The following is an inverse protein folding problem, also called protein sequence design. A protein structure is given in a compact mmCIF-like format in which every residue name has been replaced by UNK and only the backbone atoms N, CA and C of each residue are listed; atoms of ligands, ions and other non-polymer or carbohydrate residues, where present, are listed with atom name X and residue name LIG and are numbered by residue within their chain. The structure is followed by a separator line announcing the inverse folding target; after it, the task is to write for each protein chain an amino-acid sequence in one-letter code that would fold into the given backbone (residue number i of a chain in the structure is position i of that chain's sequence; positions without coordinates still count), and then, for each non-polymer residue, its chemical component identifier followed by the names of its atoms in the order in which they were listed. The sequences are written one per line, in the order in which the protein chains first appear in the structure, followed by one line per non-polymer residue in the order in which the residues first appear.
data_IF_818777004772
#
_entry.id   IF_818777004772
#
_cell.length_a   1.000
_cell.length_b   1.000
_cell.length_c   1.000
_cell.angle_alpha   90.00
_cell.angle_beta   90.00
_cell.angle_gamma   90.00
#
_symmetry.space_group_name_H-M   'P 1'
#
loop_
_entity.id
_entity.type
_entity.pdbx_description
1 polymer ?
#
# COMPACT_ATOMS: atom_id res chain seq x y z
N UNK A 1 12.78 2.26 -10.10
CA UNK A 1 12.18 1.43 -11.13
C UNK A 1 11.84 0.27 -10.71
N UNK A 2 11.92 -0.85 -9.61
CA UNK A 2 12.22 -1.92 -9.49
C UNK A 2 10.60 -1.94 -8.68
N UNK A 3 10.71 -0.39 -7.40
CA UNK A 3 9.54 -0.64 -6.50
C UNK A 3 8.18 -0.48 -7.26
N UNK A 4 8.38 -0.19 -8.50
CA UNK A 4 7.40 0.43 -9.49
C UNK A 4 6.73 -0.65 -10.35
N UNK A 5 7.43 -1.19 -10.65
CA UNK A 5 6.96 -2.52 -10.97
C UNK A 5 6.52 -4.24 -10.29
N UNK A 6 7.05 -3.62 -8.47
CA UNK A 6 6.74 -5.02 -8.25
C UNK A 6 5.17 -3.94 -7.18
N UNK A 7 4.73 -3.00 -7.76
CA UNK A 7 3.49 -2.19 -7.42
C UNK A 7 2.52 -2.72 -8.53
N UNK A 8 2.81 -2.70 -9.27
CA UNK A 8 2.16 -2.91 -10.90
C UNK A 8 1.72 -4.64 -10.57
N UNK A 9 2.86 -4.99 -10.74
CA UNK A 9 3.11 -6.73 -10.65
C UNK A 9 1.32 -7.10 -9.34
N UNK A 10 1.66 -6.45 -8.33
CA UNK A 10 1.06 -6.56 -7.27
C UNK A 10 -0.46 -6.03 -7.41
N UNK A 11 -0.74 -4.75 -8.06
CA UNK A 11 -1.81 -4.36 -8.94
C UNK A 11 -2.78 -5.92 -9.63
N UNK A 12 -1.97 -6.05 -10.42
CA UNK A 12 -2.53 -7.12 -11.55
C UNK A 12 -2.58 -8.20 -10.63
N UNK A 13 -1.98 -8.60 -9.70
CA UNK A 13 -2.71 -9.79 -9.08
C UNK A 13 -3.63 -9.68 -8.54
N UNK A 14 -3.54 -8.51 -7.94
CA UNK A 14 -4.97 -8.27 -6.48
C UNK A 14 -6.48 -7.46 -7.58
N UNK A 15 -5.81 -7.36 -9.25
CA UNK A 15 -7.30 -7.25 -9.92
C UNK A 15 -8.23 -8.34 -10.25
N UNK A 16 -6.96 -9.35 -10.51
CA UNK A 16 -7.33 -10.93 -11.26
C UNK A 16 -7.74 -11.32 -10.06
N UNK A 17 -7.82 -11.67 -8.55
CA UNK A 17 -8.17 -11.58 -7.47
C UNK A 17 -9.81 -10.93 -7.02
N UNK A 18 -9.67 -10.02 -7.52
CA UNK A 18 -10.78 -9.31 -6.96
C UNK A 18 -12.14 -9.23 -8.16
N UNK A 19 -11.71 -9.12 -9.07
CA UNK A 19 -12.24 -9.12 -10.58
C UNK A 19 -12.80 -7.63 -10.90
N UNK A 20 -11.76 -6.83 -10.66
CA UNK A 20 -12.05 -5.25 -11.08
C UNK A 20 -10.47 -4.60 -11.50
N UNK A 21 -10.51 -3.46 -12.37
CA UNK A 21 -9.51 -3.13 -13.03
C UNK A 21 -9.03 -1.93 -12.20
N UNK A 22 -7.63 -2.35 -12.14
CA UNK A 22 -6.43 -1.02 -11.28
C UNK A 22 -6.41 -0.41 -12.02
N UNK A 23 -5.87 0.93 -11.33
CA UNK A 23 -5.51 1.91 -11.81
C UNK A 23 -3.76 2.21 -12.02
N UNK A 24 -3.34 1.75 -12.91
CA UNK A 24 -1.40 1.65 -12.74
C UNK A 24 -0.99 3.25 -12.31
N UNK A 25 -1.67 3.91 -13.37
CA UNK A 25 -0.92 5.54 -13.24
C UNK A 25 -1.64 5.95 -11.48
N UNK A 26 -2.51 5.67 -11.11
CA UNK A 26 -2.88 6.26 -10.34
C UNK A 26 -2.07 5.66 -9.06
N UNK A 27 -1.46 4.42 -8.95
CA UNK A 27 -0.39 3.88 -8.03
C UNK A 27 0.90 4.03 -8.28
N UNK A 28 0.89 4.66 -9.66
CA UNK A 28 2.46 5.50 -9.74
C UNK A 28 2.59 6.86 -9.09
N UNK A 29 1.63 7.69 -9.09
CA UNK A 29 1.00 9.06 -8.92
C UNK A 29 1.13 8.75 -6.94
N UNK A 30 0.42 7.50 -6.79
CA UNK A 30 0.06 7.43 -5.44
C UNK A 30 1.56 7.57 -4.41
N UNK A 31 2.48 6.50 -4.98
CA UNK A 31 3.57 5.86 -4.39
C UNK A 31 4.66 6.80 -4.72
N UNK A 32 4.67 7.94 -5.69
CA UNK A 32 5.79 8.90 -5.96
C UNK A 32 4.80 9.75 -4.96
N UNK A 33 4.35 10.43 -4.55
CA UNK A 33 3.95 11.47 -3.73
C UNK A 33 3.97 10.75 -2.29
N UNK A 34 3.36 9.63 -2.16
CA UNK A 34 4.35 8.66 -0.52
C UNK A 34 5.32 8.83 -0.05
N UNK A 35 6.27 8.41 -1.09
CA UNK A 35 7.73 8.72 -0.93
C UNK A 35 8.39 9.93 -1.00
N UNK A 36 7.86 11.01 -1.65
CA UNK A 36 8.33 12.16 -1.29
C UNK A 36 7.71 12.97 -0.20
N UNK A 37 6.83 12.59 0.44
CA UNK A 37 5.93 12.58 1.88
C UNK A 37 7.04 11.98 2.58
N UNK A 38 7.69 10.79 2.83
CA UNK A 38 8.70 9.94 3.37
C UNK A 38 10.03 10.64 3.62
N UNK A 39 10.28 11.12 2.39
CA UNK A 39 11.84 12.12 2.55
C UNK A 39 11.44 13.25 3.06
N UNK A 40 10.31 13.72 3.23
CA UNK A 40 10.22 15.17 4.18
C UNK A 40 10.37 14.72 6.00
N UNK A 41 10.11 13.62 6.25
CA UNK A 41 9.80 13.17 7.31
C UNK A 41 11.00 11.93 7.64
N UNK A 42 12.29 12.16 6.88
CA UNK A 42 13.11 11.36 6.81
C UNK A 42 13.13 9.85 7.41
N UNK A 43 12.02 9.43 6.92
CA UNK A 43 11.39 7.74 6.48
C UNK A 43 11.94 7.40 5.30
N UNK A 44 12.59 5.79 5.20
CA UNK A 44 12.59 5.42 4.30
C UNK A 44 11.63 5.02 3.19
N UNK A 45 11.64 5.55 2.11
CA UNK A 45 11.00 5.23 1.04
C UNK A 45 10.16 3.63 0.47
N UNK A 46 8.98 3.69 0.30
CA UNK A 46 8.36 2.28 0.09
C UNK A 46 7.83 2.01 -1.05
N UNK A 47 7.67 0.69 -1.02
CA UNK A 47 6.38 0.19 -2.43
C UNK A 47 5.32 -0.78 -1.88
N UNK A 48 4.59 -1.06 -2.67
CA UNK A 48 3.02 -1.75 -2.84
C UNK A 48 3.66 -3.07 -2.23
N UNK A 49 3.35 -4.12 -1.28
CA UNK A 49 3.77 -5.51 -0.33
C UNK A 49 2.81 -6.08 -1.28
N UNK A 50 3.41 -7.31 -2.01
CA UNK A 50 2.32 -8.21 -2.61
C UNK A 50 1.78 -9.21 -1.29
N UNK A 51 2.69 -9.90 -0.74
CA UNK A 51 2.12 -10.73 0.85
C UNK A 51 0.95 -9.71 1.51
N UNK A 52 0.82 -8.50 1.87
CA UNK A 52 0.27 -8.38 3.22
C UNK A 52 -1.02 -8.12 1.83
N UNK A 53 -1.14 -7.17 0.70
CA UNK A 53 -1.96 -6.76 0.18
C UNK A 53 -3.36 -8.34 -0.17
N UNK A 54 -2.20 -9.69 -0.32
CA UNK A 54 -3.49 -10.76 -0.51
C UNK A 54 -3.68 -11.01 0.78
N UNK A 55 -3.11 -11.29 1.56
CA UNK A 55 -3.42 -11.14 3.25
C UNK A 55 -5.11 -10.60 3.29
N UNK A 56 -4.56 -8.81 3.12
CA UNK A 56 -5.57 -8.44 3.31
C UNK A 56 -7.01 -8.24 2.43
N UNK A 57 -6.45 -8.71 1.38
CA UNK A 57 -8.14 -8.75 0.49
C UNK A 57 -8.61 -9.93 0.56
N UNK A 58 -7.96 -11.21 0.90
CA UNK A 58 -8.34 -12.75 1.45
C UNK A 58 -9.39 -12.14 2.68
N UNK A 59 -8.68 -11.68 3.72
CA UNK A 59 -9.80 -11.36 4.76
C UNK A 59 -10.63 -10.67 4.46
N UNK A 60 -11.40 -9.97 3.43
CA UNK A 60 -12.52 -8.91 2.69
C UNK A 60 -12.03 -7.73 2.93
N UNK A 61 -10.89 -7.42 2.96
CA UNK A 61 -10.09 -5.69 3.00
C UNK A 61 -10.45 -5.17 1.42
N UNK A 62 -11.35 -4.57 0.90
CA UNK A 62 -11.33 -4.26 -0.60
C UNK A 62 -11.43 -2.88 -0.43
N UNK A 63 -12.02 -1.64 0.75
CA UNK A 63 -11.90 -0.80 0.52
C UNK A 63 -10.40 -0.48 1.45
N UNK A 64 -10.59 1.09 0.96
CA UNK A 64 -9.39 1.98 1.57
C UNK A 64 -9.25 1.98 2.72
N UNK A 65 -10.30 2.17 3.93
CA UNK A 65 -10.61 1.71 4.96
C UNK A 65 -9.44 0.83 5.59
N UNK A 66 -9.20 -0.59 4.51
CA UNK A 66 -8.20 -1.21 5.54
C UNK A 66 -6.53 -0.65 5.68
N UNK A 67 -6.17 0.03 4.74
CA UNK A 67 -5.23 0.70 4.49
C UNK A 67 -4.73 1.85 5.78
N UNK A 68 -6.30 2.48 6.05
CA UNK A 68 -6.11 3.49 6.92
C UNK A 68 -6.33 2.98 8.00
N UNK A 69 -6.78 2.28 8.74
CA UNK A 69 -6.58 1.28 10.12
C UNK A 69 -5.10 0.38 10.29
N UNK A 70 -4.94 0.06 9.31
CA UNK A 70 -3.56 -0.45 9.48
C UNK A 70 -2.82 0.99 9.89
N UNK A 71 -2.16 1.65 9.06
CA UNK A 71 -1.59 3.02 9.41
C UNK A 71 -1.56 3.37 10.90
N UNK A 72 -3.05 3.52 10.94
CA UNK A 72 -3.75 4.64 12.49
C UNK A 72 -3.00 3.00 13.63
N UNK A 73 -3.19 2.11 13.50
CA UNK A 73 -2.94 1.19 14.34
C UNK A 73 -1.27 0.88 14.73
N UNK A 74 -0.48 1.09 13.53
CA UNK A 74 0.78 1.29 13.95
C UNK A 74 1.15 2.53 14.54
N UNK A 75 0.21 3.71 14.10
CA UNK A 75 0.68 5.05 14.78
C UNK A 75 0.77 5.13 16.29
N UNK A 76 -0.26 4.43 16.82
CA UNK A 76 -0.95 4.30 18.44
C UNK A 76 -0.17 3.21 19.20
N UNK A 77 0.63 2.14 18.21
CA UNK A 77 1.56 1.27 18.45
C UNK A 77 2.62 2.54 19.12
N UNK A 78 3.03 3.36 18.04
CA UNK A 78 4.67 3.39 18.43
C UNK A 78 4.24 4.50 19.37
N UNK A 79 2.54 5.41 19.47
CA UNK A 79 3.09 6.47 20.58
C UNK A 79 2.91 6.14 21.56
N UNK A 80 1.78 4.81 22.16
CA UNK A 80 1.63 4.35 23.38
C UNK A 80 2.17 3.27 23.86
N UNK A 81 2.46 2.49 23.12
CA UNK A 81 3.19 0.60 22.88
C UNK A 81 4.60 0.87 23.28
N UNK A 82 5.48 1.56 22.42
CA UNK A 82 6.52 1.33 22.44
C UNK A 82 6.91 2.55 23.67
#
# INVERSE_FOLDING_TARGET
AIGLIESLLTLTVLDEMTNTRGQSNRECIGQGMANMTCSVFGAMGGCAMIGQSMINVNSGGRGRLSGIVAAVALLMFILFAS
#
